data_IF_316253170162
#
_entry.id   IF_316253170162
#
_cell.length_a   1.000
_cell.length_b   1.000
_cell.length_c   1.000
_cell.angle_alpha   90.00
_cell.angle_beta   90.00
_cell.angle_gamma   90.00
#
_symmetry.space_group_name_H-M   'P 1'
#
loop_
_entity.id
_entity.type
_entity.pdbx_description
1 polymer ?
#
# COMPACT_ATOMS: atom_id res chain seq x y z
N UNK A 1 0.85 3.83 -3.92
CA UNK A 1 1.14 3.39 -2.57
C UNK A 1 1.49 1.94 -2.60
N UNK A 2 2.35 1.22 -2.25
CA UNK A 2 2.49 -0.37 -2.13
C UNK A 2 2.33 -1.10 -0.71
N UNK A 3 1.62 -1.83 -0.21
CA UNK A 3 1.33 -2.07 0.56
C UNK A 3 1.43 -3.88 0.69
N UNK A 4 2.35 -4.25 1.30
CA UNK A 4 2.74 -6.52 1.55
C UNK A 4 1.78 -6.21 2.89
N UNK A 5 1.52 -7.77 3.07
CA UNK A 5 0.71 -8.26 4.20
C UNK A 5 -0.25 -7.72 4.24
N UNK A 6 -1.07 -7.29 3.68
CA UNK A 6 -2.75 -6.03 3.61
C UNK A 6 -3.39 -6.98 4.59
N UNK A 7 -3.98 -5.70 5.75
CA UNK A 7 -5.10 -6.87 6.39
C UNK A 7 -4.47 -7.78 7.45
N UNK A 8 -2.89 -8.13 7.53
CA UNK A 8 -2.35 -8.35 8.72
C UNK A 8 -1.58 -7.75 9.85
N UNK A 9 -1.26 -7.84 10.96
CA UNK A 9 -0.29 -7.27 11.84
C UNK A 9 0.83 -7.11 11.15
N UNK A 10 1.39 -7.18 10.50
CA UNK A 10 2.42 -6.95 9.98
C UNK A 10 2.81 -6.34 8.31
N UNK A 11 1.58 -5.65 8.30
CA UNK A 11 1.92 -4.83 7.07
C UNK A 11 2.77 -3.89 7.09
N UNK A 12 3.62 -3.77 5.97
CA UNK A 12 4.12 -2.80 5.36
C UNK A 12 3.85 -2.02 4.67
N UNK A 13 4.05 -1.20 4.61
CA UNK A 13 3.56 0.00 2.94
C UNK A 13 4.49 0.84 2.72
N UNK A 14 5.01 2.05 1.42
CA UNK A 14 5.60 2.77 1.00
C UNK A 14 4.85 3.36 0.34
N UNK A 15 4.57 4.98 0.37
CA UNK A 15 3.82 6.01 -0.23
C UNK A 15 4.60 6.16 -1.07
N UNK A 16 4.70 6.47 -2.62
CA UNK A 16 5.18 7.26 -3.75
C UNK A 16 4.76 7.06 -5.09
N UNK A 17 5.34 7.64 -5.93
CA UNK A 17 5.06 8.56 -7.36
C UNK A 17 4.86 7.30 -8.04
N UNK A 18 4.02 7.25 -9.50
CA UNK A 18 4.24 6.08 -9.94
C UNK A 18 5.79 5.62 -10.89
N UNK A 19 6.17 6.92 -11.13
CA UNK A 19 7.75 7.01 -11.44
C UNK A 19 8.92 6.20 -10.67
N UNK A 20 8.14 6.77 -9.10
CA UNK A 20 9.50 6.02 -8.45
C UNK A 20 9.44 5.10 -7.59
N UNK A 21 8.28 3.94 -8.01
CA UNK A 21 7.61 2.85 -7.61
C UNK A 21 8.73 1.90 -7.69
N UNK A 22 9.08 1.07 -8.80
CA UNK A 22 10.14 0.49 -8.83
C UNK A 22 11.40 0.39 -7.71
N UNK A 23 11.90 1.76 -7.86
CA UNK A 23 13.02 2.07 -6.74
C UNK A 23 12.43 1.76 -5.40
N UNK A 24 11.28 2.58 -4.95
CA UNK A 24 10.97 2.24 -4.00
C UNK A 24 10.38 1.24 -2.89
N UNK A 25 10.08 0.14 -4.10
CA UNK A 25 9.86 -0.95 -3.49
C UNK A 25 10.74 -1.82 -3.30
N UNK A 26 12.37 -1.47 -4.11
CA UNK A 26 13.62 -2.21 -3.73
C UNK A 26 13.84 -1.89 -2.07
N UNK A 27 14.55 -0.15 -2.18
CA UNK A 27 14.91 0.15 -1.14
C UNK A 27 14.22 -0.22 0.65
N UNK A 28 12.50 -0.45 0.09
CA UNK A 28 11.96 -0.60 1.38
C UNK A 28 12.37 -2.45 1.27
N UNK A 29 12.42 -3.04 0.31
CA UNK A 29 12.36 -4.77 0.71
C UNK A 29 10.83 -4.74 0.62
N UNK A 30 10.01 -4.81 -0.03
CA UNK A 30 8.68 -4.91 -0.19
C UNK A 30 9.05 -6.17 -1.48
N UNK A 31 7.73 -7.37 -0.84
CA UNK A 31 7.89 -8.54 -1.77
C UNK A 31 6.41 -9.14 -1.58
N UNK A 32 7.02 -9.99 -2.36
CA UNK A 32 4.75 -10.97 -2.16
C UNK A 32 4.39 -11.73 -1.00
N UNK A 33 3.29 -11.46 -0.37
CA UNK A 33 2.27 -10.61 -1.18
C UNK A 33 2.05 -9.32 -0.99
N UNK A 34 1.90 -8.42 -1.85
CA UNK A 34 1.51 -7.17 -1.97
C UNK A 34 0.59 -6.44 -2.71
N UNK A 35 -0.07 -5.46 -2.69
CA UNK A 35 -0.98 -4.91 -3.27
C UNK A 35 -0.40 -3.22 -3.76
N UNK A 36 -0.93 -2.78 -4.52
CA UNK A 36 -0.11 -1.77 -5.26
C UNK A 36 -1.41 -0.83 -5.63
N UNK A 37 -1.93 0.78 -5.11
CA UNK A 37 -2.42 1.25 -5.44
C UNK A 37 -2.08 2.65 -5.94
N UNK A 38 -2.83 2.62 -6.89
CA UNK A 38 -2.41 4.50 -7.52
C UNK A 38 -3.51 4.97 -7.62
N UNK A 39 -3.51 6.58 -7.80
CA UNK A 39 -3.98 7.20 -8.25
C UNK A 39 -4.43 8.23 -6.76
N UNK A 40 -5.21 9.26 -6.72
CA UNK A 40 -6.13 10.28 -5.40
C UNK A 40 -6.51 8.96 -4.57
N UNK A 41 -6.49 7.99 -4.50
CA UNK A 41 -7.15 7.15 -3.13
C UNK A 41 -6.64 7.14 -1.97
N UNK A 42 -5.54 8.06 -1.96
CA UNK A 42 -4.56 8.33 -0.58
C UNK A 42 -5.32 9.22 0.39
N UNK A 43 -5.96 10.44 -0.61
CA UNK A 43 -7.00 10.91 0.15
C UNK A 43 -8.24 10.66 0.57
N UNK A 44 -8.96 9.61 -0.38
CA UNK A 44 -10.14 9.27 -0.02
C UNK A 44 -9.87 7.97 1.25
N UNK A 45 -8.99 7.30 1.10
CA UNK A 45 -8.60 6.92 2.63
C UNK A 45 -8.16 7.59 4.09
N UNK A 46 -7.54 8.16 3.68
CA UNK A 46 -7.28 9.19 4.64
C UNK A 46 -9.23 10.06 5.49
N UNK A 47 -9.86 10.11 4.20
CA UNK A 47 -10.94 10.54 4.75
C UNK A 47 -12.09 9.85 5.20
N UNK A 48 -11.87 8.14 4.48
CA UNK A 48 -12.93 7.40 4.72
C UNK A 48 -12.29 7.02 6.10
N UNK A 49 -11.56 7.07 7.26
CA UNK A 49 -11.05 6.34 8.30
C UNK A 49 -11.25 4.93 8.78
N UNK A 50 -10.97 4.23 7.39
CA UNK A 50 -11.06 3.02 7.32
C UNK A 50 -10.18 2.17 8.07
N UNK A 51 -10.56 1.30 8.92
CA UNK A 51 -8.91 0.01 8.87
C UNK A 51 -8.99 -0.59 7.91
N UNK A 52 -7.70 -0.68 8.11
CA UNK A 52 -6.87 -1.48 6.26
C UNK A 52 -7.16 -2.70 6.74
N UNK A 53 -8.59 -3.21 6.83
CA UNK A 53 -8.60 -4.48 7.44
C UNK A 53 -9.61 -5.48 6.66
N UNK A 54 -10.10 -4.76 5.42
CA UNK A 54 -10.78 -5.70 4.52
C UNK A 54 -10.83 -5.34 3.28
N UNK A 55 -9.75 -6.07 2.45
CA UNK A 55 -10.34 -5.90 1.22
C UNK A 55 -10.58 -8.06 1.24
N UNK A 56 -11.39 -7.59 0.78
CA UNK A 56 -11.42 -9.51 0.57
C UNK A 56 -13.27 -9.80 0.99
N UNK A 57 -13.95 -10.09 -0.31
CA UNK A 57 -14.81 -10.84 -0.63
C UNK A 57 -15.07 -11.78 -1.74
#
# INVERSE_FOLDING_TARGET
>A
AVIQHASLPHQRHVATTLERLATAIGEAGLGSPSVIVVGDVLRGLAAAALPAARFGT
#
